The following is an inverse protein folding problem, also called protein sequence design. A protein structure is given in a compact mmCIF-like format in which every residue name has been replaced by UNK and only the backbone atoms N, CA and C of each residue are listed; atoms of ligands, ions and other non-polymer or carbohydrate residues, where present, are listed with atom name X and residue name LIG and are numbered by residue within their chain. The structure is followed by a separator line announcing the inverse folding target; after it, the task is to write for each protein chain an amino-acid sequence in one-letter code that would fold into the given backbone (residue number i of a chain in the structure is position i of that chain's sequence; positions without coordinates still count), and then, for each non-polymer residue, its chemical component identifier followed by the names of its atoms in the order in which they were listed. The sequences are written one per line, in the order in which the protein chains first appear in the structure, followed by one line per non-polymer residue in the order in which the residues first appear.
data_IF_495346787717
#
_entry.id   IF_495346787717
#
_cell.length_a   1.000
_cell.length_b   1.000
_cell.length_c   1.000
_cell.angle_alpha   90.00
_cell.angle_beta   90.00
_cell.angle_gamma   90.00
#
_symmetry.space_group_name_H-M   'P 1'
#
loop_
_entity.id
_entity.type
_entity.pdbx_description
1 polymer ?
#
# COMPACT_ATOMS: atom_id res chain seq x y z
N UNK A 1 -9.65 18.09 4.55
CA UNK A 1 -9.81 17.39 5.26
C UNK A 1 -9.66 16.78 6.51
N UNK A 2 -9.08 17.49 7.40
CA UNK A 2 -8.16 17.56 8.59
C UNK A 2 -8.31 15.79 9.15
N UNK A 3 -7.20 15.24 8.68
CA UNK A 3 -7.22 13.44 9.71
C UNK A 3 -7.18 13.60 10.50
N UNK A 4 -8.14 13.11 11.79
CA UNK A 4 -8.21 12.89 13.27
C UNK A 4 -7.06 11.73 13.33
N UNK A 5 -6.18 11.69 14.51
CA UNK A 5 -5.36 10.62 14.71
C UNK A 5 -6.14 9.36 14.63
N UNK A 6 -7.24 9.53 15.29
CA UNK A 6 -8.00 8.37 15.58
C UNK A 6 -8.47 7.77 14.24
N UNK A 7 -8.42 8.35 12.85
CA UNK A 7 -9.03 7.99 11.84
C UNK A 7 -7.53 7.13 11.42
N UNK A 8 -6.22 7.91 11.03
CA UNK A 8 -5.16 7.54 11.29
C UNK A 8 -5.05 5.91 11.51
N UNK A 9 -5.38 5.83 13.08
CA UNK A 9 -5.06 4.33 13.95
C UNK A 9 -5.74 3.52 13.20
N UNK A 10 -7.27 3.77 12.41
CA UNK A 10 -8.29 2.53 12.12
C UNK A 10 -7.36 2.86 10.74
N UNK A 11 -6.92 3.40 10.17
CA UNK A 11 -6.39 2.75 8.72
C UNK A 11 -5.05 2.30 9.01
N UNK A 12 -4.22 2.26 9.52
CA UNK A 12 -3.08 1.20 10.40
C UNK A 12 -3.51 0.01 10.27
N UNK A 13 -4.45 -0.18 11.02
CA UNK A 13 -4.86 -1.34 11.27
C UNK A 13 -5.92 -2.15 10.57
N UNK A 14 -5.87 -1.69 9.26
CA UNK A 14 -7.04 -1.96 7.88
C UNK A 14 -6.17 -3.04 7.32
N UNK A 15 -6.23 -3.98 6.88
CA UNK A 15 -5.32 -4.95 5.67
C UNK A 15 -5.49 -4.25 4.61
N UNK A 16 -4.67 -4.27 4.18
CA UNK A 16 -3.75 -3.94 2.93
C UNK A 16 -4.54 -4.46 1.47
N UNK A 17 -4.71 -5.93 2.08
CA UNK A 17 -5.12 -6.67 1.23
C UNK A 17 -6.60 -5.80 0.70
N UNK A 18 -7.44 -5.85 1.30
CA UNK A 18 -8.98 -5.38 1.23
C UNK A 18 -8.52 -3.91 0.83
N UNK A 19 -7.78 -2.81 0.27
CA UNK A 19 -7.24 -1.69 -0.19
C UNK A 19 -7.06 -1.74 -1.54
N UNK A 20 -6.17 -3.02 -1.85
CA UNK A 20 -5.12 -3.01 -3.27
C UNK A 20 -6.17 -2.78 -4.36
N UNK A 21 -6.93 -3.51 -4.09
CA UNK A 21 -8.05 -3.96 -5.75
C UNK A 21 -8.77 -2.01 -5.98
N UNK A 22 -8.96 -1.42 -4.87
CA UNK A 22 -9.72 0.04 -5.14
C UNK A 22 -8.01 0.81 -5.41
N UNK A 23 -7.04 0.18 -5.17
CA UNK A 23 -6.01 1.44 -5.81
C UNK A 23 -5.46 0.99 -7.56
N UNK A 24 -5.89 -0.79 -7.69
CA UNK A 24 -6.17 -1.12 -9.16
C UNK A 24 -7.03 -0.64 -10.09
N UNK A 25 -8.16 -0.63 -9.28
CA UNK A 25 -9.44 0.04 -10.37
C UNK A 25 -8.87 1.72 -10.34
N UNK A 26 -8.45 2.58 -9.62
CA UNK A 26 -8.14 3.77 -9.50
C UNK A 26 -7.16 3.83 -10.51
N UNK A 27 -6.02 3.14 -10.90
CA UNK A 27 -4.85 3.15 -11.46
C UNK A 27 -5.07 2.78 -12.96
N UNK A 28 -6.23 1.82 -13.37
CA UNK A 28 -6.93 1.47 -14.39
C UNK A 28 -7.78 2.62 -14.76
N UNK A 29 -8.75 3.29 -14.35
CA UNK A 29 -9.21 4.67 -14.43
C UNK A 29 -8.90 5.42 -14.66
N UNK A 30 -7.31 5.86 -14.63
CA UNK A 30 -6.89 6.80 -15.02
C UNK A 30 -5.68 6.30 -16.23
N UNK A 31 -5.79 5.42 -17.26
CA UNK A 31 -5.39 5.15 -17.93
C UNK A 31 -3.76 4.20 -17.50
N UNK A 32 -3.58 4.11 -16.49
CA UNK A 32 -2.28 3.67 -15.94
C UNK A 32 -2.63 1.94 -15.62
N UNK A 33 -0.91 1.61 -15.63
CA UNK A 33 -1.54 -0.07 -15.29
C UNK A 33 -0.86 -0.51 -13.99
N UNK A 34 -0.97 -1.61 -13.92
CA UNK A 34 -0.99 -2.15 -12.83
C UNK A 34 0.70 -2.23 -12.30
N UNK A 35 1.62 -2.75 -13.07
CA UNK A 35 3.07 -2.75 -13.20
C UNK A 35 3.49 -0.87 -12.89
N UNK A 36 3.00 -0.04 -13.36
CA UNK A 36 3.28 1.71 -12.50
C UNK A 36 3.01 1.66 -10.97
N UNK A 37 1.61 0.95 -10.93
CA UNK A 37 1.26 0.87 -9.43
C UNK A 37 2.78 -0.09 -8.57
N UNK A 38 3.05 -1.31 -8.88
CA UNK A 38 4.02 -1.53 -8.44
C UNK A 38 5.27 -1.06 -8.39
N UNK A 39 5.57 -0.34 -9.68
CA UNK A 39 6.88 0.55 -9.55
C UNK A 39 6.71 1.88 -8.28
N UNK A 40 5.36 2.15 -8.06
CA UNK A 40 5.44 3.13 -7.27
C UNK A 40 5.57 2.95 -6.09
N UNK A 41 4.98 1.49 -5.67
CA UNK A 41 5.17 1.22 -4.72
C UNK A 41 6.55 0.43 -4.06
N UNK A 42 7.04 0.14 -5.21
CA UNK A 42 8.57 -0.39 -4.99
C UNK A 42 9.35 0.78 -4.27
N UNK A 43 9.04 1.73 -5.38
CA UNK A 43 9.92 3.07 -5.27
C UNK A 43 9.75 3.77 -3.53
N UNK A 44 8.07 3.79 -2.90
CA UNK A 44 8.18 4.30 -2.08
C UNK A 44 8.11 3.40 -0.61
N UNK A 45 7.93 2.12 -0.52
CA UNK A 45 8.57 1.22 0.49
C UNK A 45 10.05 -0.07 0.05
N UNK A 46 10.58 0.49 -0.95
CA UNK A 46 11.54 -0.93 -1.10
C UNK A 46 10.66 -2.37 -1.48
N UNK A 47 9.75 -2.34 -1.74
CA UNK A 47 9.10 -4.20 -2.26
C UNK A 47 8.87 -4.47 -3.50
N UNK A 48 9.48 -5.20 -3.71
CA UNK A 48 9.59 -5.68 -5.37
C UNK A 48 8.03 -6.43 -5.01
N UNK A 49 7.72 -6.80 -6.35
CA UNK A 49 6.21 -7.17 -6.77
C UNK A 49 6.22 -8.93 -5.50
N UNK A 50 6.76 -9.26 -5.63
CA UNK A 50 6.49 -10.50 -4.89
C UNK A 50 6.48 -10.36 -3.31
N UNK A 51 7.09 -9.87 -2.68
CA UNK A 51 6.62 -8.80 -1.70
C UNK A 51 5.94 -8.19 -1.10
N UNK A 52 5.33 -7.56 -2.23
CA UNK A 52 4.38 -6.83 -2.31
C UNK A 52 3.00 -7.59 -1.85
N UNK A 53 3.04 -8.99 -3.08
CA UNK A 53 1.90 -10.13 -2.97
C UNK A 53 2.12 -10.98 -1.65
N UNK A 54 3.42 -11.42 -1.46
CA UNK A 54 3.09 -12.21 -0.39
C UNK A 54 2.57 -10.84 1.12
N UNK A 55 2.54 -10.26 0.89
CA UNK A 55 1.81 -8.89 1.87
C UNK A 55 0.61 -8.72 1.92
N UNK A 56 0.24 -8.88 0.73
CA UNK A 56 -1.44 -9.17 0.22
C UNK A 56 -1.73 -10.70 0.36
N UNK A 57 -1.35 -11.54 0.38
CA UNK A 57 -1.29 -12.90 1.14
C UNK A 57 -1.53 -13.18 2.52
N UNK A 58 -0.63 -12.34 3.05
CA UNK A 58 -0.58 -12.40 4.54
C UNK A 58 -1.65 -11.56 4.89
N UNK A 59 -2.49 -10.56 4.28
CA UNK A 59 -3.55 -9.52 5.06
C UNK A 59 -2.74 -8.67 5.93
N UNK A 60 -1.48 -8.79 5.25
CA UNK A 60 -0.96 -7.55 6.51
C UNK A 60 -1.55 -6.27 6.91
N UNK A 61 -1.35 -5.38 7.95
CA UNK A 61 -1.91 -3.95 8.34
C UNK A 61 -0.99 -3.38 7.19
N UNK A 62 -1.63 -2.06 7.48
CA UNK A 62 -1.12 -0.71 6.64
C UNK A 62 0.25 -0.30 7.56
N UNK A 63 -0.15 -0.85 9.39
CA UNK A 63 0.99 -0.64 10.42
C UNK A 63 2.47 -1.33 10.19
N UNK A 64 1.78 -2.97 9.79
CA UNK A 64 2.61 -3.63 9.53
C UNK A 64 3.52 -3.52 8.17
N UNK A 65 2.90 -3.40 7.11
CA UNK A 65 3.11 -2.60 5.71
C UNK A 65 4.29 -1.51 5.92
N UNK A 66 3.79 -0.81 6.08
CA UNK A 66 4.62 0.08 6.58
C UNK A 66 6.30 0.39 7.58
N UNK A 67 5.67 -0.89 8.82
CA UNK A 67 6.55 -0.75 9.67
C UNK A 67 8.23 -2.12 8.87
N UNK A 68 7.62 -2.79 7.96
CA UNK A 68 8.44 -3.64 7.51
C UNK A 68 9.14 -2.87 6.11
N UNK A 69 8.55 -1.92 5.45
CA UNK A 69 9.04 -1.10 4.41
C UNK A 69 10.35 -0.39 4.89
N UNK A 70 11.19 -0.23 3.90
CA UNK A 70 12.64 0.69 4.06
C UNK A 70 12.06 1.55 3.23
N UNK A 71 11.32 2.46 4.31
CA UNK A 71 10.86 3.97 3.34
C UNK A 71 12.06 4.63 2.90
N UNK A 72 12.16 5.32 1.78
CA UNK A 72 13.89 6.16 1.33
C UNK A 72 13.53 7.15 2.60
N UNK A 73 14.88 7.68 3.34
CA UNK A 73 14.92 8.53 3.55
C UNK A 73 14.33 10.13 2.99
N UNK A 74 13.27 10.74 4.03
CA UNK A 74 12.84 12.20 3.47
C UNK A 74 14.21 12.76 3.63
#
# INVERSE_FOLDING_TARGET
MKSTAAHDDRIAKMSFASVYPHYVTKVEKKGRTIEELHQVIEWLTGFDALELQKQIEKKSTFETFFTEATLLPQ
#
